data_IF_301088654278
#
_entry.id   IF_301088654278
#
_cell.length_a   1.000
_cell.length_b   1.000
_cell.length_c   1.000
_cell.angle_alpha   90.00
_cell.angle_beta   90.00
_cell.angle_gamma   90.00
#
_symmetry.space_group_name_H-M   'P 1'
#
loop_
_entity.id
_entity.type
_entity.pdbx_description
1 polymer ?
#
# COMPACT_ATOMS: atom_id res chain seq x y z
N UNK A 1 -13.92 -8.88 -3.14
CA UNK A 1 -14.44 -7.76 -2.47
C UNK A 1 -13.64 -6.10 -3.00
N UNK A 2 -14.43 -4.88 -2.73
CA UNK A 2 -13.08 -3.81 -2.65
C UNK A 2 -11.85 -3.66 -1.59
N UNK A 3 -12.48 -3.71 -0.59
CA UNK A 3 -11.62 -4.43 0.41
C UNK A 3 -11.77 -5.09 1.20
N UNK A 4 -10.84 -5.96 2.11
CA UNK A 4 -10.90 -6.61 3.12
C UNK A 4 -10.45 -6.34 4.26
N UNK A 5 -11.22 -5.86 5.80
CA UNK A 5 -10.66 -5.56 7.04
C UNK A 5 -10.31 -7.23 7.60
N UNK A 6 -9.02 -7.17 7.97
CA UNK A 6 -8.40 -8.14 8.62
C UNK A 6 -8.45 -7.74 10.12
N UNK A 7 -8.63 -8.93 10.82
CA UNK A 7 -7.93 -9.03 12.46
C UNK A 7 -7.23 -9.76 12.45
N UNK A 8 -5.82 -9.18 12.64
CA UNK A 8 -4.35 -10.15 13.56
C UNK A 8 -4.59 -11.32 14.62
N UNK A 9 -5.98 -11.02 15.36
CA UNK A 9 -6.37 -11.61 16.62
C UNK A 9 -7.23 -12.68 16.28
N UNK A 10 -7.21 -13.67 15.37
CA UNK A 10 -8.39 -14.82 14.52
C UNK A 10 -7.88 -16.14 15.65
N UNK A 11 -8.57 -16.60 16.23
CA UNK A 11 -8.43 -18.06 16.58
C UNK A 11 -7.88 -18.80 15.36
N UNK A 12 -6.93 -19.64 15.85
CA UNK A 12 -6.49 -20.65 14.85
C UNK A 12 -6.05 -20.62 13.52
N UNK A 13 -5.63 -18.92 13.26
CA UNK A 13 -4.73 -18.69 12.30
C UNK A 13 -3.67 -17.27 12.33
N UNK A 14 -2.96 -17.24 11.85
CA UNK A 14 -2.07 -15.80 11.81
C UNK A 14 -2.83 -14.70 10.91
N UNK A 15 -2.97 -13.83 11.45
CA UNK A 15 -3.62 -12.72 10.50
C UNK A 15 -2.92 -12.44 9.37
N UNK A 16 -1.24 -12.09 10.13
CA UNK A 16 -0.56 -11.90 8.54
C UNK A 16 -0.13 -13.05 7.51
N UNK A 17 -0.33 -14.18 8.05
CA UNK A 17 -0.34 -15.48 6.85
C UNK A 17 -1.98 -15.47 6.15
N UNK A 18 -2.62 -14.71 6.60
CA UNK A 18 -3.97 -14.41 5.73
C UNK A 18 -3.22 -13.48 4.94
N UNK A 19 -3.53 -12.63 5.50
CA UNK A 19 -2.60 -11.29 4.19
C UNK A 19 -1.91 -11.52 3.52
N UNK A 20 -0.19 -12.13 3.93
CA UNK A 20 0.35 -12.79 2.38
C UNK A 20 -0.61 -13.60 1.71
N UNK A 21 -1.53 -14.30 1.96
CA UNK A 21 -2.18 -15.56 0.96
C UNK A 21 -3.04 -14.64 0.21
N UNK A 22 -3.22 -13.71 0.64
CA UNK A 22 -4.63 -12.64 -0.17
C UNK A 22 -3.62 -11.65 -1.11
N UNK A 23 -2.65 -11.34 -1.08
CA UNK A 23 -1.35 -10.51 -1.19
C UNK A 23 -1.29 -11.50 -2.59
N UNK A 24 -0.51 -12.42 -2.24
CA UNK A 24 0.01 -13.18 -3.05
C UNK A 24 -0.90 -14.11 -4.49
N UNK A 25 -2.28 -13.79 -4.18
CA UNK A 25 -3.22 -14.21 -4.80
C UNK A 25 -4.00 -12.68 -6.37
N UNK A 26 -4.04 -11.66 -5.58
CA UNK A 26 -4.01 -10.36 -5.90
C UNK A 26 -2.96 -9.41 -5.51
N UNK A 27 -2.53 -8.61 -5.41
CA UNK A 27 -1.52 -7.56 -5.49
C UNK A 27 -2.12 -6.58 -5.16
N UNK A 28 -3.29 -6.43 -5.66
CA UNK A 28 -4.30 -5.05 -5.83
C UNK A 28 -5.26 -5.06 -5.38
N UNK A 29 -5.59 -6.31 -4.73
CA UNK A 29 -6.65 -6.64 -3.08
C UNK A 29 -6.56 -5.81 -2.43
N UNK A 30 -7.23 -4.69 -1.47
CA UNK A 30 -7.40 -3.75 -0.35
C UNK A 30 -7.16 -4.82 0.51
N UNK A 31 -6.50 -4.60 1.46
CA UNK A 31 -6.41 -5.53 2.68
C UNK A 31 -6.16 -4.54 4.20
N UNK A 32 -6.99 -3.94 5.18
CA UNK A 32 -6.43 -3.20 5.96
C UNK A 32 -6.90 -3.91 7.37
N UNK A 33 -6.14 -3.68 8.43
CA UNK A 33 -5.76 -4.24 9.34
C UNK A 33 -6.41 -3.63 11.01
N UNK A 34 -7.50 -4.20 11.11
CA UNK A 34 -7.90 -3.91 12.46
C UNK A 34 -7.77 -4.61 13.72
N UNK A 35 -6.83 -4.29 14.74
CA UNK A 35 -6.53 -4.90 15.65
C UNK A 35 -6.28 -4.02 17.07
N UNK A 36 -6.16 -4.99 18.09
CA UNK A 36 -5.71 -4.17 19.29
C UNK A 36 -4.11 -4.16 19.77
N UNK A 37 -3.44 -4.88 18.81
CA UNK A 37 -1.82 -4.85 18.48
C UNK A 37 -1.65 -3.25 18.40
N UNK A 38 -0.79 -2.62 19.33
CA UNK A 38 -0.27 -1.17 18.64
C UNK A 38 1.41 -1.71 18.67
N UNK A 39 2.15 -2.84 18.54
CA UNK A 39 3.33 -3.32 18.59
C UNK A 39 3.91 -2.75 17.15
N UNK A 40 5.14 -2.30 17.29
CA UNK A 40 5.95 -1.98 15.77
C UNK A 40 5.83 -2.94 15.26
N UNK A 41 6.42 -4.25 15.76
CA UNK A 41 6.97 -5.72 14.88
C UNK A 41 5.80 -6.16 14.26
N UNK A 42 4.12 -6.19 14.84
CA UNK A 42 3.00 -6.73 14.43
C UNK A 42 2.85 -5.76 12.86
N UNK A 43 2.83 -4.40 13.05
CA UNK A 43 2.73 -3.46 12.40
C UNK A 43 3.69 -3.29 11.02
N UNK A 44 4.88 -3.42 11.49
CA UNK A 44 6.55 -3.66 10.27
C UNK A 44 5.74 -5.31 9.89
N UNK A 45 5.82 -6.02 10.29
CA UNK A 45 4.94 -7.38 9.81
C UNK A 45 3.65 -7.29 8.77
N UNK A 46 2.71 -6.76 9.05
CA UNK A 46 1.41 -6.29 8.32
C UNK A 46 2.10 -5.68 6.89
N UNK A 47 2.83 -4.55 6.66
CA UNK A 47 3.14 -3.18 6.23
C UNK A 47 4.01 -4.12 5.27
N UNK A 48 4.84 -4.73 5.62
CA UNK A 48 5.54 -5.36 4.82
C UNK A 48 4.53 -6.96 3.85
N UNK A 49 3.78 -7.67 4.58
CA UNK A 49 3.32 -8.28 4.04
C UNK A 49 1.88 -7.99 3.07
N UNK A 50 2.10 -6.19 2.65
CA UNK A 50 1.19 -5.84 1.89
C UNK A 50 0.05 -5.12 2.19
N UNK A 51 -0.22 -5.25 3.43
CA UNK A 51 -1.48 -4.26 4.09
C UNK A 51 -1.88 -3.08 3.57
N UNK A 52 -2.49 -2.26 3.27
CA UNK A 52 -3.11 -1.14 2.75
C UNK A 52 -3.21 -0.08 3.18
N UNK A 53 -3.72 -0.76 4.97
CA UNK A 53 -3.99 0.24 6.42
C UNK A 53 -3.70 -0.60 7.72
N UNK A 54 -3.71 0.47 8.70
CA UNK A 54 -3.70 -0.20 10.18
C UNK A 54 -3.79 0.70 11.18
N UNK A 55 -5.17 -0.06 11.98
CA UNK A 55 -6.00 0.51 12.83
C UNK A 55 -6.14 -0.14 14.24
N UNK A 56 -5.70 0.93 14.80
CA UNK A 56 -6.50 0.28 16.57
C UNK A 56 -7.65 0.34 16.95
N UNK A 57 -8.18 -0.81 16.89
CA UNK A 57 -9.75 -1.21 17.82
C UNK A 57 -10.21 0.11 18.75
N UNK A 58 -9.18 0.32 19.28
CA UNK A 58 -9.53 1.73 20.32
C UNK A 58 -9.84 3.16 19.51
N UNK A 59 -9.54 3.13 18.16
CA UNK A 59 -10.32 4.35 17.63
C UNK A 59 -11.66 4.51 17.36
N UNK A 60 -12.09 5.69 17.46
CA UNK A 60 -13.03 6.16 17.67
C UNK A 60 -14.01 5.51 16.00
N UNK A 61 -15.09 5.19 16.59
CA UNK A 61 -15.90 4.58 15.11
C UNK A 61 -15.75 5.61 14.10
N UNK A 62 -16.10 6.65 14.42
CA UNK A 62 -15.92 7.33 13.08
C UNK A 62 -15.03 7.45 12.32
N UNK A 63 -13.70 7.49 13.34
CA UNK A 63 -12.41 7.74 12.49
C UNK A 63 -11.78 6.70 11.94
N UNK A 64 -13.00 5.39 12.36
CA UNK A 64 -12.58 4.06 11.76
C UNK A 64 -13.04 4.27 10.50
N UNK A 65 -14.31 4.11 10.13
CA UNK A 65 -15.30 4.33 8.63
C UNK A 65 -14.43 5.78 7.85
N UNK A 66 -13.98 6.76 8.51
CA UNK A 66 -13.39 7.40 7.26
C UNK A 66 -12.18 7.02 7.27
N UNK A 67 -11.21 6.11 7.71
CA UNK A 67 -9.85 5.44 7.25
C UNK A 67 -10.38 4.24 6.69
N UNK A 68 -11.80 3.79 6.65
CA UNK A 68 -11.96 2.50 5.76
C UNK A 68 -12.38 2.93 3.89
N UNK A 69 -13.03 4.25 4.32
CA UNK A 69 -13.48 5.11 3.15
C UNK A 69 -12.08 5.41 2.46
N UNK A 70 -10.91 6.14 2.68
CA UNK A 70 -9.82 6.62 2.08
C UNK A 70 -9.18 5.02 1.79
N UNK A 71 -8.91 4.38 2.32
CA UNK A 71 -8.83 3.21 1.93
C UNK A 71 -9.27 2.56 0.55
N UNK A 72 -10.76 2.46 0.84
CA UNK A 72 -11.39 2.68 -0.59
C UNK A 72 -10.77 2.92 -1.64
N UNK A 73 -10.74 4.12 -1.62
CA UNK A 73 -10.20 4.80 -2.52
C UNK A 73 -8.02 4.74 -2.80
N UNK A 74 -7.77 4.03 -2.15
CA UNK A 74 -6.26 3.82 -2.40
C UNK A 74 -5.48 4.25 -1.80
N UNK A 75 -5.88 5.36 -0.66
CA UNK A 75 -4.29 5.82 0.17
C UNK A 75 -4.48 4.38 1.49
N UNK A 76 -3.19 5.10 1.83
CA UNK A 76 -2.96 4.09 3.10
C UNK A 76 -3.05 4.91 4.26
N UNK A 77 -4.07 4.16 4.54
CA UNK A 77 -4.06 4.77 6.28
C UNK A 77 -3.33 4.47 7.25
N UNK A 78 -3.15 4.68 8.33
CA UNK A 78 -2.71 4.66 9.36
C UNK A 78 -2.76 4.93 10.58
N UNK A 79 -3.35 4.30 11.42
CA UNK A 79 -3.51 5.15 13.42
C UNK A 79 -2.30 6.14 13.36
N UNK A 80 -2.78 7.71 13.62
CA UNK A 80 -1.62 7.93 14.26
C UNK A 80 -0.56 7.53 15.12
N UNK A 81 -1.07 6.75 16.12
CA UNK A 81 0.03 6.16 17.05
C UNK A 81 0.91 5.35 16.29
N UNK A 82 0.96 5.04 14.94
CA UNK A 82 1.74 3.64 14.43
C UNK A 82 2.53 4.35 13.19
N UNK A 83 2.39 6.24 13.52
CA UNK A 83 2.81 6.92 12.15
C UNK A 83 4.48 7.03 12.21
N UNK A 84 4.95 6.70 13.37
CA UNK A 84 6.42 6.87 13.84
C UNK A 84 7.28 5.59 13.73
N UNK A 85 6.53 4.81 13.34
CA UNK A 85 7.08 3.34 12.88
C UNK A 85 7.12 2.93 11.31
N UNK A 86 5.90 3.88 10.88
CA UNK A 86 6.04 4.43 9.65
C UNK A 86 7.43 4.78 8.43
N UNK A 87 7.62 5.59 9.83
CA UNK A 87 9.01 6.44 9.21
C UNK A 87 10.00 5.66 9.77
N UNK A 88 10.08 5.08 10.21
CA UNK A 88 11.25 4.31 10.62
C UNK A 88 10.99 2.80 9.51
N UNK A 89 10.37 2.49 8.83
CA UNK A 89 9.95 1.49 7.58
C UNK A 89 10.66 2.47 6.80
N UNK A 90 10.31 4.02 6.29
CA UNK A 90 11.00 4.66 5.38
C UNK A 90 12.25 4.50 5.36
N UNK A 91 13.18 4.38 6.83
CA UNK A 91 14.28 4.99 6.59
C UNK A 91 15.26 3.43 6.29
N UNK A 92 14.52 2.29 6.94
CA UNK A 92 15.10 1.46 6.42
C UNK A 92 15.55 0.06 5.52
N UNK A 93 15.51 0.22 4.28
CA UNK A 93 15.30 -0.53 2.92
C UNK A 93 14.33 -0.16 2.42
N UNK A 94 14.35 0.64 1.39
CA UNK A 94 12.71 -0.06 0.04
C UNK A 94 13.20 -1.25 -0.67
N UNK A 95 12.05 -1.90 -0.90
CA UNK A 95 12.31 -3.11 -1.66
C UNK A 95 13.85 -3.00 -2.67
N UNK A 96 14.30 -4.21 -2.69
CA UNK A 96 14.66 -3.79 -3.87
C UNK A 96 14.51 -4.51 -5.24
N UNK A 97 14.28 -3.39 -5.94
CA UNK A 97 13.79 -3.85 -7.31
C UNK A 97 14.69 -4.01 -8.09
N UNK A 98 15.30 -5.00 -9.17
CA UNK A 98 15.97 -5.28 -9.78
C UNK A 98 16.38 -4.15 -11.01
N UNK A 99 17.66 -3.63 -10.97
CA UNK A 99 17.19 -2.28 -11.62
C UNK A 99 17.05 -2.40 -13.41
N UNK A 100 16.44 -3.50 -13.41
CA UNK A 100 16.54 -3.80 -15.25
C UNK A 100 15.19 -4.04 -15.56
N UNK A 101 13.93 -3.85 -14.62
CA UNK A 101 12.44 -3.78 -14.87
C UNK A 101 12.16 -2.47 -15.77
N UNK A 102 12.09 -2.73 -17.03
CA UNK A 102 11.75 -1.49 -17.99
C UNK A 102 10.21 -0.85 -17.52
N UNK A 103 9.87 -0.28 -17.34
CA UNK A 103 8.34 0.07 -17.00
C UNK A 103 7.61 0.88 -18.75
N UNK A 104 7.28 1.03 -19.14
CA UNK A 104 6.24 1.21 -20.28
C UNK A 104 5.57 2.84 -19.88
N UNK A 105 5.75 3.82 -20.58
CA UNK A 105 5.38 5.02 -19.88
C UNK A 105 4.22 5.17 -19.74
N UNK A 106 3.27 4.41 -20.21
CA UNK A 106 2.15 4.17 -18.83
C UNK A 106 2.18 3.64 -17.59
N UNK A 107 3.32 3.05 -17.51
CA UNK A 107 3.31 2.71 -16.21
C UNK A 107 3.86 3.50 -15.07
N UNK A 108 5.01 4.25 -15.56
CA UNK A 108 5.75 5.36 -14.99
C UNK A 108 4.73 6.47 -14.89
N UNK A 109 4.02 6.73 -15.51
CA UNK A 109 2.56 7.61 -15.25
C UNK A 109 1.87 7.19 -14.22
N UNK A 110 1.56 6.16 -14.25
CA UNK A 110 0.79 5.71 -13.34
C UNK A 110 1.80 5.71 -11.77
N UNK A 111 2.54 5.38 -12.28
CA UNK A 111 3.82 5.20 -10.82
C UNK A 111 4.00 6.46 -10.20
N UNK A 112 4.17 7.89 -11.39
CA UNK A 112 4.12 8.98 -10.88
C UNK A 112 2.71 9.30 -9.78
N UNK A 113 2.02 9.30 -10.41
CA UNK A 113 0.36 9.34 -9.84
C UNK A 113 0.11 8.85 -8.27
N UNK A 114 0.88 7.15 -8.10
CA UNK A 114 0.96 6.91 -6.92
C UNK A 114 1.76 7.42 -6.22
N UNK A 115 3.22 7.53 -6.36
CA UNK A 115 3.97 8.29 -5.72
C UNK A 115 3.61 9.69 -5.22
N UNK A 116 2.82 10.37 -5.58
CA UNK A 116 2.14 11.64 -5.23
C UNK A 116 0.96 11.78 -4.58
N UNK A 117 0.84 10.16 -3.80
CA UNK A 117 -0.68 9.63 -3.18
C UNK A 117 -1.91 9.82 -3.67
N UNK A 118 -1.97 9.66 -5.05
CA UNK A 118 -3.59 10.01 -5.82
C UNK A 118 -4.23 9.15 -5.63
N UNK A 119 -5.64 8.93 -5.65
CA UNK A 119 -6.26 8.13 -5.72
C UNK A 119 -6.48 7.09 -7.46
N UNK A 120 -6.67 5.76 -7.35
CA UNK A 120 -6.98 5.91 -8.39
C UNK A 120 -8.61 6.23 -9.23
N UNK A 121 -9.15 7.29 -9.04
CA UNK A 121 -10.31 8.21 -9.29
C UNK A 121 -9.40 9.66 -9.39
N UNK A 122 -8.49 9.66 -9.02
CA UNK A 122 -7.55 11.26 -9.18
C UNK A 122 -6.85 10.88 -10.56
N UNK A 123 -5.68 9.35 -10.76
CA UNK A 123 -5.46 8.90 -11.57
C UNK A 123 -5.81 8.87 -12.68
N UNK A 124 -7.27 8.35 -12.64
CA UNK A 124 -7.91 8.05 -13.97
C UNK A 124 -8.54 9.52 -14.52
N UNK A 125 -8.67 10.58 -13.65
CA UNK A 125 -8.92 11.92 -14.15
C UNK A 125 -7.91 12.80 -15.15
N UNK A 126 -6.40 12.81 -14.25
CA UNK A 126 -5.27 12.79 -14.47
C UNK A 126 -4.45 12.72 -15.79
N UNK A 127 -5.21 11.05 -16.12
CA UNK A 127 -4.42 10.52 -17.12
C UNK A 127 -5.69 9.75 -18.42
N UNK A 128 -6.88 10.73 -18.14
CA UNK A 128 -8.03 10.45 -18.79
C UNK A 128 -8.47 9.34 -19.07
N UNK A 129 -8.25 8.00 -18.32
CA UNK A 129 -8.85 7.07 -18.34
C UNK A 129 -9.52 6.52 -17.23
N UNK A 130 -10.74 5.32 -17.56
CA UNK A 130 -11.55 5.31 -16.36
C UNK A 130 -11.09 4.16 -14.96
N UNK A 131 -11.33 4.54 -14.04
CA UNK A 131 -10.98 3.65 -12.96
C UNK A 131 -11.04 2.11 -12.45
N UNK A 132 -11.74 1.52 -13.84
CA UNK A 132 -11.55 0.16 -14.03
C UNK A 132 -10.19 -0.28 -15.04
N UNK A 133 -9.81 0.91 -15.49
CA UNK A 133 -8.51 0.76 -16.55
C UNK A 133 -7.00 1.28 -15.72
N UNK A 134 -7.10 2.40 -14.48
CA UNK A 134 -6.32 2.43 -13.61
C UNK A 134 -6.11 0.92 -12.27
N UNK A 135 -7.49 0.46 -12.13
CA UNK A 135 -7.05 -0.73 -11.45
C UNK A 135 -6.18 -1.78 -12.11
N UNK A 136 -6.17 -1.72 -13.18
CA UNK A 136 -5.77 -2.84 -14.67
C UNK A 136 -4.42 -2.75 -13.90
N UNK A 137 -4.27 -0.99 -14.78
CA UNK A 137 -2.60 -0.71 -14.45
C UNK A 137 -1.65 -0.79 -13.27
N UNK A 138 -2.48 -0.60 -12.20
CA UNK A 138 -1.57 -0.79 -10.82
C UNK A 138 -1.66 -2.52 -10.43
N UNK A 139 -2.54 -3.15 -10.90
CA UNK A 139 -2.46 -4.50 -10.82
C UNK A 139 -1.28 -4.89 -11.43
N UNK A 140 -1.00 -4.54 -13.06
CA UNK A 140 0.56 -4.87 -13.46
C UNK A 140 1.39 -4.46 -13.08
N UNK A 141 1.23 -2.97 -12.82
CA UNK A 141 2.70 -2.74 -12.09
C UNK A 141 3.20 -3.45 -10.96
N UNK A 142 1.92 -3.29 -10.18
CA UNK A 142 2.67 -4.11 -9.05
C UNK A 142 3.44 -5.55 -9.02
N UNK A 143 2.41 -6.27 -9.86
CA UNK A 143 3.03 -7.74 -10.66
C UNK A 143 4.57 -7.38 -10.95
N UNK A 144 4.67 -6.35 -11.44
CA UNK A 144 6.17 -6.24 -12.96
C UNK A 144 7.07 -5.90 -11.69
N UNK A 145 6.78 -4.72 -10.67
CA UNK A 145 8.04 -4.55 -9.83
C UNK A 145 8.09 -6.04 -8.36
N UNK A 146 7.29 -6.67 -8.38
CA UNK A 146 7.57 -7.70 -7.27
C UNK A 146 6.84 -7.27 -6.24
N UNK A 147 5.85 -6.55 -6.02
CA UNK A 147 5.28 -5.37 -5.27
C UNK A 147 3.89 -6.20 -4.53
N UNK A 148 3.96 -6.30 -3.14
CA UNK A 148 2.78 -7.03 -2.13
C UNK A 148 1.63 -6.05 -2.15
N UNK A 149 2.40 -4.33 -2.39
CA UNK A 149 1.12 -3.64 -1.98
C UNK A 149 1.41 -1.93 -2.97
N UNK A 150 0.28 -0.86 -2.91
CA UNK A 150 0.94 0.41 -3.82
C UNK A 150 1.51 0.81 -2.59
N UNK A 151 1.59 0.74 -1.55
CA UNK A 151 2.65 1.42 -0.18
C UNK A 151 3.99 1.34 -0.93
N UNK A 152 4.14 0.00 -1.19
CA UNK A 152 5.35 -0.52 -1.55
C UNK A 152 6.08 0.52 -2.92
N UNK A 153 5.16 0.40 -3.95
CA UNK A 153 5.43 1.05 -5.17
C UNK A 153 5.81 2.74 -4.92
N UNK A 154 4.28 2.97 -4.23
CA UNK A 154 5.19 5.03 -3.78
C UNK A 154 6.27 4.87 -3.13
N UNK A 155 6.89 4.24 -2.13
CA UNK A 155 7.74 4.64 -1.49
C UNK A 155 9.50 4.03 -2.29
N UNK A 156 9.16 3.00 -3.26
CA UNK A 156 10.20 2.59 -4.23
C UNK A 156 10.26 4.14 -5.03
N UNK A 157 9.45 4.33 -5.83
CA UNK A 157 9.16 5.65 -6.82
C UNK A 157 9.80 7.02 -6.34
N UNK A 158 9.79 7.16 -4.46
CA UNK A 158 9.79 8.40 -4.13
C UNK A 158 11.41 8.43 -3.77
N UNK A 159 11.94 7.23 -3.38
CA UNK A 159 13.48 7.17 -3.13
C UNK A 159 14.24 7.31 -4.54
N UNK A 160 13.17 6.17 -6.09
CA UNK A 160 14.07 6.39 -7.42
C UNK A 160 14.01 8.00 -7.83
N UNK A 161 13.04 9.04 -7.15
CA UNK A 161 13.17 10.22 -7.72
C UNK A 161 14.31 11.20 -6.74
N UNK A 162 14.41 10.59 -5.93
CA UNK A 162 15.72 11.42 -4.92
C UNK A 162 17.32 10.61 -5.46
N UNK A 163 17.15 9.68 -5.80
CA UNK A 163 18.61 8.82 -6.13
C UNK A 163 18.81 10.06 -7.55
N UNK A 164 17.77 9.73 -8.51
CA UNK A 164 18.01 10.77 -9.54
C UNK A 164 18.47 12.23 -9.32
N UNK A 165 17.75 12.86 -8.31
CA UNK A 165 17.95 14.23 -7.86
C UNK A 165 19.29 14.82 -7.62
N UNK A 166 20.23 13.23 -7.04
CA UNK A 166 21.53 13.07 -6.13
C UNK A 166 22.75 13.08 -7.76
N UNK A 167 22.16 12.70 -8.61
CA UNK A 167 23.13 11.99 -9.30
C UNK A 167 23.44 13.22 -10.79
N UNK A 168 22.90 14.96 -10.55
CA UNK A 168 22.31 15.76 -11.60
C UNK A 168 22.76 16.95 -10.76
#
# INVERSE_FOLDING_TARGET
PDLIVLDLNMKGSSGVEILTTLKERDPSQRVVILTVSDSGEDFFSCIRAGADGYFLKDMEPEKVLYCVRESLEGRLTVDPAMVRYLTDLLRGKAPKVEETVSLTDREEDVLSCIARGMTNKMIGRELKISDGTVKGHVKHLLKKLGFNSRVEAAVWAAERTEKQKRQT
#
